data_IF_810019130973
#
_entry.id   IF_810019130973
#
_cell.length_a   1.000
_cell.length_b   1.000
_cell.length_c   1.000
_cell.angle_alpha   90.00
_cell.angle_beta   90.00
_cell.angle_gamma   90.00
#
_symmetry.space_group_name_H-M   'P 1'
#
loop_
_entity.id
_entity.type
_entity.pdbx_description
1 polymer ?
#
# COMPACT_ATOMS: atom_id res chain seq x y z
N UNK A 1 -0.71 0.58 19.36
CA UNK A 1 -1.65 1.53 20.40
C UNK A 1 -0.51 2.38 20.69
N UNK A 2 0.30 2.26 21.46
CA UNK A 2 1.58 3.10 22.03
C UNK A 2 2.11 3.63 21.28
N UNK A 3 2.32 3.68 19.50
CA UNK A 3 2.77 4.60 18.86
C UNK A 3 2.17 5.90 18.63
N UNK A 4 1.10 5.68 18.43
CA UNK A 4 0.31 6.86 17.70
C UNK A 4 0.38 7.76 19.33
N UNK A 5 0.55 7.22 20.42
CA UNK A 5 -0.16 8.12 21.76
C UNK A 5 1.47 8.74 22.21
N UNK A 6 2.35 8.22 21.91
CA UNK A 6 3.87 8.74 21.93
C UNK A 6 3.75 10.13 21.12
N UNK A 7 3.57 9.86 20.23
CA UNK A 7 3.61 10.90 19.01
C UNK A 7 2.68 11.99 19.66
N UNK A 8 1.25 12.15 19.70
CA UNK A 8 0.75 13.10 20.13
C UNK A 8 0.31 13.48 21.49
N UNK A 9 1.51 12.50 22.30
CA UNK A 9 1.79 13.60 23.69
C UNK A 9 3.26 14.05 23.76
N UNK A 10 3.89 13.72 22.94
CA UNK A 10 5.03 14.46 22.74
C UNK A 10 4.26 16.07 22.12
N UNK A 11 3.88 15.86 20.96
CA UNK A 11 3.20 17.33 20.20
C UNK A 11 2.56 18.06 21.47
N UNK A 12 1.78 17.63 21.94
CA UNK A 12 1.13 18.04 23.10
C UNK A 12 2.33 18.88 24.15
N UNK A 13 2.69 18.20 24.88
CA UNK A 13 3.65 18.58 25.85
C UNK A 13 4.62 19.98 25.22
N UNK A 14 4.87 19.95 23.84
CA UNK A 14 5.85 20.38 22.98
C UNK A 14 5.23 21.53 23.13
N UNK A 15 3.72 22.05 22.92
CA UNK A 15 3.27 22.99 22.56
C UNK A 15 2.55 23.34 24.23
N UNK A 16 1.97 22.58 25.20
CA UNK A 16 2.52 23.08 26.49
C UNK A 16 3.40 24.01 27.24
N UNK A 17 4.42 23.48 26.81
CA UNK A 17 5.71 23.65 27.61
C UNK A 17 6.17 24.95 26.52
N UNK A 18 5.82 25.29 25.03
CA UNK A 18 6.41 26.65 24.91
C UNK A 18 5.05 27.65 25.24
N UNK A 19 3.80 27.33 25.62
CA UNK A 19 3.10 28.03 25.95
C UNK A 19 3.73 28.53 27.84
N UNK A 20 3.61 27.70 28.04
CA UNK A 20 3.99 27.95 30.10
C UNK A 20 5.49 28.66 29.80
N UNK A 21 6.46 28.50 28.71
CA UNK A 21 7.43 30.04 29.01
C UNK A 21 7.51 30.86 28.20
N UNK A 22 6.50 31.13 28.07
CA UNK A 22 5.94 32.59 26.78
C UNK A 22 5.08 33.10 28.56
N UNK A 23 3.99 32.29 29.16
CA UNK A 23 3.21 33.19 30.17
C UNK A 23 3.72 32.98 32.00
N UNK A 24 5.27 32.37 31.81
CA UNK A 24 5.91 32.74 32.92
C UNK A 24 6.55 34.20 33.02
N UNK A 25 7.21 34.72 31.74
CA UNK A 25 7.19 35.41 31.46
C UNK A 25 6.58 37.22 31.87
N UNK A 26 5.38 36.49 31.78
CA UNK A 26 4.32 37.91 31.50
C UNK A 26 4.12 38.61 33.05
N UNK A 27 4.07 39.63 33.02
CA UNK A 27 3.56 40.52 33.73
C UNK A 27 1.96 40.97 34.09
N UNK A 28 1.25 40.78 32.72
CA UNK A 28 -0.55 40.63 32.96
C UNK A 28 -0.88 39.22 32.31
N UNK A 29 -0.63 38.11 33.10
CA UNK A 29 -1.39 36.97 32.68
C UNK A 29 -2.51 36.78 32.06
N UNK A 30 -3.44 37.36 32.24
CA UNK A 30 -4.96 37.16 31.96
C UNK A 30 -5.03 37.84 30.64
N UNK A 31 -4.36 39.05 30.55
CA UNK A 31 -4.03 39.70 28.62
C UNK A 31 -3.20 38.99 27.81
N UNK A 32 -1.54 38.34 28.22
CA UNK A 32 -0.95 37.55 27.73
C UNK A 32 -1.30 36.33 27.35
N UNK A 33 -2.24 35.74 27.99
CA UNK A 33 -3.24 34.43 27.94
C UNK A 33 -4.26 34.70 26.57
N UNK A 34 -5.08 35.63 26.90
CA UNK A 34 -5.93 35.92 25.70
C UNK A 34 -5.07 36.45 24.31
N UNK A 35 -4.53 36.89 24.69
CA UNK A 35 -3.02 37.02 22.89
C UNK A 35 -3.04 35.92 23.05
N UNK A 36 -2.36 34.67 23.19
CA UNK A 36 -1.65 34.01 23.12
C UNK A 36 -3.05 32.80 21.98
N UNK A 37 -4.34 32.62 22.44
CA UNK A 37 -5.18 31.80 22.59
C UNK A 37 -5.47 32.70 20.87
N UNK A 38 -5.74 33.99 20.40
CA UNK A 38 -6.30 34.44 19.57
C UNK A 38 -4.86 34.05 18.41
N UNK A 39 -3.95 34.31 18.91
CA UNK A 39 -2.59 34.22 17.77
C UNK A 39 -2.63 32.65 17.40
N UNK A 40 -3.03 31.79 18.75
CA UNK A 40 -2.52 30.36 18.08
C UNK A 40 -3.83 29.90 17.32
N UNK A 41 -4.94 30.64 17.17
CA UNK A 41 -6.48 30.09 16.20
C UNK A 41 -5.82 30.84 14.89
N UNK A 42 -5.44 32.31 15.02
CA UNK A 42 -4.94 32.79 13.60
C UNK A 42 -4.01 31.84 12.86
N UNK A 43 -3.12 31.11 13.69
CA UNK A 43 -1.68 30.81 13.03
C UNK A 43 -2.06 29.30 12.63
N UNK A 44 -3.08 28.43 13.17
CA UNK A 44 -3.50 26.83 13.50
C UNK A 44 -4.96 27.03 12.29
N UNK A 45 -5.54 27.60 12.61
CA UNK A 45 -7.12 27.99 12.17
C UNK A 45 -6.89 27.25 10.68
N UNK A 46 -5.98 26.69 9.87
CA UNK A 46 -5.43 25.85 8.39
C UNK A 46 -6.17 24.75 8.32
N UNK A 47 -5.34 24.29 9.30
CA UNK A 47 -5.94 22.76 9.69
C UNK A 47 -6.90 22.47 10.05
N UNK A 48 -7.88 23.19 10.58
CA UNK A 48 -9.32 22.90 11.02
C UNK A 48 -10.56 22.81 9.52
N UNK A 49 -10.84 21.32 9.62
CA UNK A 49 -11.56 20.82 8.85
C UNK A 49 -12.79 20.46 9.48
N UNK A 50 -14.13 21.16 8.52
CA UNK A 50 -15.01 20.28 8.95
C UNK A 50 -16.34 19.62 8.03
N UNK A 51 -15.56 19.65 7.04
CA UNK A 51 -16.20 19.03 5.57
C UNK A 51 -16.27 17.48 5.42
N UNK A 52 -16.19 17.14 4.13
CA UNK A 52 -16.03 15.52 3.73
C UNK A 52 -14.87 15.48 3.59
N UNK A 53 -13.73 14.83 4.16
CA UNK A 53 -12.39 14.17 4.06
C UNK A 53 -12.47 13.53 2.94
N UNK A 54 -13.07 12.52 2.32
CA UNK A 54 -12.24 11.51 1.37
C UNK A 54 -12.80 12.16 -0.28
N UNK A 55 -13.33 13.81 0.01
CA UNK A 55 -13.50 13.96 -1.80
C UNK A 55 -12.52 14.34 -2.21
N UNK A 56 -12.08 14.75 -3.34
CA UNK A 56 -11.20 14.85 -4.27
C UNK A 56 -11.11 16.19 -4.01
N UNK A 57 -11.92 17.25 -4.03
CA UNK A 57 -11.65 18.52 -3.72
C UNK A 57 -11.10 18.82 -2.32
N UNK A 58 -11.20 17.99 -1.49
CA UNK A 58 -10.62 18.29 -0.16
C UNK A 58 -9.00 17.97 -0.31
N UNK A 59 -8.59 17.16 -1.22
CA UNK A 59 -7.29 17.01 -1.59
C UNK A 59 -6.58 18.17 -2.45
N UNK A 60 -7.24 19.15 -3.10
CA UNK A 60 -6.69 20.19 -3.84
C UNK A 60 -6.81 21.06 -2.75
N UNK A 61 -7.91 21.10 -1.60
CA UNK A 61 -7.94 22.60 -0.97
C UNK A 61 -6.76 22.59 0.42
N UNK A 62 -6.53 21.10 0.78
CA UNK A 62 -5.60 20.74 1.57
C UNK A 62 -4.19 21.29 1.05
N UNK A 63 -3.75 20.97 -0.04
CA UNK A 63 -2.66 21.43 -0.91
C UNK A 63 -2.73 23.24 -1.04
N UNK A 64 -3.64 23.68 -1.34
CA UNK A 64 -3.37 25.08 -0.93
C UNK A 64 -3.47 25.99 0.71
N UNK A 65 -3.77 25.15 1.66
CA UNK A 65 -3.50 25.18 2.95
C UNK A 65 -2.24 25.11 2.50
N UNK A 66 -1.58 24.26 2.57
CA UNK A 66 -0.14 24.06 3.02
C UNK A 66 -0.19 22.57 3.21
N UNK A 67 -1.13 21.78 3.57
CA UNK A 67 -1.31 20.65 4.50
C UNK A 67 -0.57 19.36 3.60
N UNK A 68 0.52 18.97 4.23
CA UNK A 68 0.98 17.86 4.13
C UNK A 68 0.37 16.25 3.46
N UNK A 69 0.46 15.91 2.17
CA UNK A 69 -0.42 14.58 1.87
C UNK A 69 0.70 13.20 1.21
N UNK A 70 1.25 13.08 1.91
CA UNK A 70 2.47 11.85 1.70
C UNK A 70 1.70 10.38 1.70
N UNK A 71 1.68 10.03 0.44
CA UNK A 71 0.64 9.16 0.14
C UNK A 71 1.10 7.88 0.44
N UNK A 72 2.56 7.28 0.54
CA UNK A 72 3.14 6.53 0.76
C UNK A 72 4.20 6.48 2.05
N UNK A 73 4.38 5.01 2.64
CA UNK A 73 4.88 5.04 3.75
C UNK A 73 6.37 5.58 3.35
N UNK A 74 7.08 5.06 2.15
CA UNK A 74 8.49 5.56 2.09
C UNK A 74 8.36 7.27 1.93
N UNK A 75 7.71 7.43 1.95
CA UNK A 75 7.27 8.82 1.59
C UNK A 75 7.05 9.77 3.26
N UNK A 76 6.52 8.97 4.03
CA UNK A 76 6.11 9.77 4.88
C UNK A 76 7.28 9.19 5.87
N UNK A 77 7.68 8.40 5.92
CA UNK A 77 8.75 7.77 7.37
C UNK A 77 9.62 9.47 7.62
N UNK A 78 10.80 9.42 6.24
CA UNK A 78 10.74 10.27 6.22
C UNK A 78 10.91 12.16 7.50
N UNK A 79 9.41 11.63 7.99
CA UNK A 79 8.84 13.15 8.72
C UNK A 79 9.07 12.92 9.90
N UNK A 80 9.56 11.36 10.31
CA UNK A 80 10.03 11.16 11.90
C UNK A 80 11.70 11.76 11.86
N UNK A 81 12.40 11.93 11.26
CA UNK A 81 13.68 12.11 11.65
C UNK A 81 14.58 13.56 10.73
N UNK A 82 12.78 14.32 10.40
CA UNK A 82 12.69 15.94 10.24
C UNK A 82 13.76 16.63 11.44
N UNK A 83 14.14 17.35 10.90
CA UNK A 83 14.89 18.37 12.40
C UNK A 83 14.31 18.90 12.82
N UNK A 84 12.76 19.49 12.88
CA UNK A 84 11.78 19.66 13.46
C UNK A 84 11.26 18.72 14.70
N UNK A 85 11.12 17.70 14.12
CA UNK A 85 10.42 16.74 14.97
C UNK A 85 11.69 16.13 16.00
N UNK A 86 13.01 16.09 15.27
CA UNK A 86 13.75 15.10 16.26
C UNK A 86 14.31 16.34 17.44
N UNK A 87 14.66 17.65 17.11
CA UNK A 87 14.33 18.27 18.22
C UNK A 87 13.65 18.68 19.15
N UNK A 88 12.25 18.37 18.88
CA UNK A 88 11.29 18.16 19.57
C UNK A 88 11.21 16.75 20.78
N UNK A 89 11.52 16.21 20.38
CA UNK A 89 11.55 14.70 20.77
C UNK A 89 12.95 14.35 21.76
N UNK A 90 13.88 15.16 21.55
CA UNK A 90 14.95 15.39 22.42
C UNK A 90 14.60 16.47 23.12
N UNK A 91 14.05 17.73 22.82
CA UNK A 91 13.67 18.78 24.53
C UNK A 91 13.06 17.86 25.50
N UNK A 92 11.96 17.07 24.81
CA UNK A 92 11.10 16.41 25.99
C UNK A 92 11.26 15.09 26.04
N UNK A 93 12.65 15.14 25.83
CA UNK A 93 13.58 13.45 26.73
C UNK A 93 12.79 12.36 26.27
N UNK A 94 11.93 12.44 25.19
CA UNK A 94 11.09 11.16 25.35
C UNK A 94 11.66 9.73 24.11
N UNK A 95 13.17 10.69 22.98
CA UNK A 95 13.79 10.11 22.28
C UNK A 95 15.55 10.54 21.91
N UNK A 96 16.37 10.02 22.12
CA UNK A 96 17.42 10.56 21.68
C UNK A 96 17.51 10.31 20.10
N UNK A 97 18.43 11.26 19.41
CA UNK A 97 18.49 11.00 17.89
C UNK A 97 19.27 10.00 17.59
N UNK A 98 19.74 9.11 18.36
CA UNK A 98 20.09 7.69 17.87
C UNK A 98 19.20 6.42 17.81
N UNK A 99 17.98 6.69 18.65
CA UNK A 99 17.09 6.10 18.80
C UNK A 99 15.66 6.54 17.68
N UNK A 100 15.52 7.42 17.63
CA UNK A 100 15.02 8.13 16.28
C UNK A 100 15.63 7.48 15.13
N UNK A 101 16.98 7.25 14.72
CA UNK A 101 17.21 7.03 13.43
C UNK A 101 17.05 5.44 13.13
N UNK A 102 17.40 4.79 14.81
CA UNK A 102 17.24 3.39 14.74
C UNK A 102 16.10 3.01 14.27
N UNK A 103 14.97 3.94 15.20
CA UNK A 103 13.45 2.92 14.46
C UNK A 103 13.12 3.41 13.04
N UNK A 104 13.55 4.84 12.60
CA UNK A 104 13.35 4.89 11.29
C UNK A 104 13.58 3.73 10.55
N UNK A 105 15.03 3.37 10.62
CA UNK A 105 15.51 2.45 9.49
C UNK A 105 14.57 1.47 10.10
N UNK A 106 14.56 0.95 11.46
CA UNK A 106 13.50 -0.53 11.23
C UNK A 106 12.37 -0.64 10.83
N UNK A 107 11.83 0.80 10.55
CA UNK A 107 10.39 0.56 9.75
C UNK A 107 10.72 1.19 8.00
N UNK A 108 11.33 1.16 7.43
CA UNK A 108 11.88 1.31 6.30
C UNK A 108 12.31 -0.13 5.81
N UNK A 109 13.08 -1.04 6.76
CA UNK A 109 13.36 -2.02 6.47
C UNK A 109 11.85 -3.27 6.79
N UNK A 110 11.11 -3.18 8.03
CA UNK A 110 9.89 -3.92 7.89
C UNK A 110 8.89 -3.55 6.80
N UNK A 111 9.00 -2.43 6.55
CA UNK A 111 7.99 -1.98 5.35
C UNK A 111 8.25 -3.39 4.07
N UNK A 112 9.82 -2.87 3.74
CA UNK A 112 10.52 -3.44 2.61
C UNK A 112 10.29 -5.34 2.64
N UNK A 113 11.10 -5.75 3.91
CA UNK A 113 10.85 -7.14 4.20
C UNK A 113 9.31 -7.41 4.00
N UNK A 114 8.06 -6.81 4.28
CA UNK A 114 7.02 -7.24 4.37
C UNK A 114 6.23 -7.09 2.96
N UNK A 115 6.36 -6.25 1.92
CA UNK A 115 6.39 -6.13 0.55
C UNK A 115 6.67 -7.38 -0.56
N UNK A 116 7.88 -8.06 0.04
CA UNK A 116 9.09 -8.74 -0.60
C UNK A 116 8.42 -10.13 -0.21
N UNK A 117 7.92 -10.42 1.48
CA UNK A 117 7.17 -11.59 1.05
C UNK A 117 5.51 -11.59 0.93
N UNK A 118 5.08 -10.57 0.72
CA UNK A 118 3.82 -10.66 -0.38
C UNK A 118 3.96 -11.19 -1.58
N UNK A 119 5.33 -10.51 -2.27
CA UNK A 119 5.94 -10.64 -3.92
C UNK A 119 5.86 -11.52 -3.80
N UNK A 120 6.96 -12.40 -2.86
CA UNK A 120 7.22 -14.16 -3.26
C UNK A 120 6.16 -14.77 -2.93
N UNK A 121 5.44 -14.97 -2.03
CA UNK A 121 3.88 -15.72 -1.73
C UNK A 121 3.08 -15.47 -2.97
N UNK A 122 2.73 -14.21 -3.85
CA UNK A 122 2.37 -14.23 -4.76
C UNK A 122 3.05 -14.92 -6.31
N UNK A 123 3.80 -14.98 -5.83
CA UNK A 123 5.10 -15.46 -6.81
C UNK A 123 4.74 -17.60 -7.03
N UNK A 124 4.62 -17.51 -5.76
CA UNK A 124 4.58 -19.06 -5.01
C UNK A 124 3.13 -19.25 -5.51
N UNK A 125 2.05 -19.01 -4.98
CA UNK A 125 0.68 -19.13 -5.62
C UNK A 125 0.55 -18.94 -7.11
N UNK A 126 0.83 -17.99 -7.76
CA UNK A 126 1.12 -18.01 -8.98
C UNK A 126 1.31 -19.13 -10.11
N UNK A 127 2.57 -19.56 -9.80
CA UNK A 127 3.71 -21.03 -9.78
C UNK A 127 2.63 -21.98 -9.81
N UNK A 128 2.45 -22.74 -8.54
CA UNK A 128 1.62 -23.46 -7.98
C UNK A 128 0.11 -23.84 -7.91
N UNK A 129 -0.62 -22.51 -8.13
CA UNK A 129 -1.89 -22.77 -7.91
C UNK A 129 -2.65 -22.34 -9.57
N UNK A 130 -2.49 -21.27 -9.80
CA UNK A 130 -2.98 -20.33 -11.17
C UNK A 130 -2.55 -21.12 -12.26
N UNK A 131 -1.38 -21.38 -12.44
CA UNK A 131 -0.76 -21.43 -13.98
C UNK A 131 -1.21 -23.33 -14.07
N UNK A 132 -1.13 -23.87 -12.97
CA UNK A 132 -1.73 -25.25 -12.70
C UNK A 132 -3.18 -25.15 -13.67
N UNK A 133 -4.26 -24.69 -12.95
CA UNK A 133 -5.60 -24.24 -13.08
C UNK A 133 -5.76 -24.00 -14.39
N UNK A 134 -4.91 -23.53 -15.08
CA UNK A 134 -5.21 -22.27 -16.06
C UNK A 134 -4.78 -23.45 -16.86
N UNK A 135 -3.84 -23.70 -17.28
CA UNK A 135 -3.20 -25.08 -18.27
C UNK A 135 -4.46 -26.15 -18.28
N UNK A 136 -4.41 -26.39 -17.15
CA UNK A 136 -5.54 -27.67 -16.74
C UNK A 136 -7.17 -27.40 -17.89
N UNK A 137 -7.47 -26.70 -17.25
CA UNK A 137 -8.42 -25.96 -17.71
C UNK A 137 -8.57 -26.12 -19.62
N UNK A 138 -7.49 -25.23 -19.87
CA UNK A 138 -7.23 -25.05 -21.48
C UNK A 138 -6.84 -26.82 -22.01
N UNK A 139 -6.25 -27.15 -21.42
CA UNK A 139 -6.41 -28.77 -21.81
C UNK A 139 -7.84 -29.26 -22.36
N UNK A 140 -8.73 -29.28 -21.23
CA UNK A 140 -9.99 -29.60 -21.03
C UNK A 140 -10.98 -29.28 -22.58
N UNK A 141 -10.85 -28.03 -22.76
CA UNK A 141 -11.49 -27.01 -23.60
C UNK A 141 -10.56 -27.38 -24.74
N UNK A 142 -9.90 -27.54 -25.22
CA UNK A 142 -8.88 -27.94 -26.26
C UNK A 142 -9.43 -29.44 -26.56
N UNK A 143 -9.36 -30.48 -25.20
CA UNK A 143 -10.22 -32.09 -25.75
C UNK A 143 -11.52 -31.75 -25.89
N UNK A 144 -12.18 -31.19 -25.48
CA UNK A 144 -13.87 -30.70 -25.93
C UNK A 144 -13.57 -30.85 -27.67
N UNK A 145 -13.09 -29.76 -28.08
CA UNK A 145 -13.11 -29.37 -29.03
C UNK A 145 -12.93 -29.76 -30.31
N UNK A 146 -11.75 -30.58 -29.73
CA UNK A 146 -11.18 -32.12 -30.92
C UNK A 146 -12.10 -32.89 -31.05
N UNK A 147 -12.55 -33.64 -29.84
CA UNK A 147 -13.65 -34.69 -29.91
C UNK A 147 -15.35 -34.48 -30.52
N UNK A 148 -15.73 -32.76 -30.71
CA UNK A 148 -16.75 -32.69 -31.07
C UNK A 148 -16.55 -32.93 -32.66
N UNK A 149 -15.41 -32.27 -33.40
CA UNK A 149 -14.72 -32.25 -34.71
C UNK A 149 -14.76 -33.62 -34.95
N UNK A 150 -14.16 -34.55 -33.81
CA UNK A 150 -13.57 -36.14 -34.55
C UNK A 150 -15.10 -36.89 -34.48
N UNK A 151 -16.48 -36.56 -34.00
CA UNK A 151 -17.54 -36.99 -33.98
C UNK A 151 -18.75 -36.11 -35.15
N UNK A 152 -18.61 -35.32 -35.30
CA UNK A 152 -19.34 -34.63 -36.62
C UNK A 152 -18.34 -33.04 -36.63
N UNK A 153 -17.74 -32.63 -37.93
CA UNK A 153 -17.23 -31.46 -38.59
C UNK A 153 -17.98 -30.70 -38.65
N UNK A 154 -19.47 -30.86 -38.88
CA UNK A 154 -20.57 -29.50 -38.80
C UNK A 154 -20.82 -29.47 -37.61
N UNK A 155 -20.41 -29.86 -36.37
CA UNK A 155 -20.89 -29.47 -35.08
C UNK A 155 -19.99 -28.03 -34.91
N UNK A 156 -20.84 -27.12 -34.48
CA UNK A 156 -20.28 -25.55 -33.91
C UNK A 156 -19.34 -25.45 -32.60
N UNK A 157 -18.59 -24.80 -32.92
CA UNK A 157 -17.47 -24.95 -31.53
C UNK A 157 -16.97 -23.50 -31.08
N UNK A 158 -17.70 -22.53 -31.86
CA UNK A 158 -17.53 -21.20 -31.71
C UNK A 158 -17.31 -20.91 -30.10
N UNK A 159 -18.23 -21.32 -29.12
CA UNK A 159 -18.10 -20.88 -27.94
C UNK A 159 -16.80 -21.31 -27.38
N UNK A 160 -16.44 -22.80 -27.44
CA UNK A 160 -15.31 -23.02 -26.65
C UNK A 160 -13.87 -22.89 -27.28
N UNK A 161 -13.91 -22.68 -28.89
CA UNK A 161 -12.42 -21.93 -29.28
C UNK A 161 -12.35 -20.44 -28.59
N UNK A 162 -13.56 -19.17 -29.03
CA UNK A 162 -14.07 -18.05 -28.30
C UNK A 162 -13.19 -18.56 -26.79
N UNK A 163 -13.32 -18.94 -25.90
CA UNK A 163 -12.79 -19.04 -24.41
C UNK A 163 -11.32 -19.61 -24.38
N UNK A 164 -11.24 -20.36 -25.08
CA UNK A 164 -9.91 -21.10 -25.50
C UNK A 164 -9.31 -19.96 -25.64
N UNK A 165 -9.34 -19.09 -27.03
CA UNK A 165 -8.20 -17.86 -27.18
C UNK A 165 -8.49 -16.65 -25.87
N UNK A 166 -9.14 -16.63 -25.50
CA UNK A 166 -9.38 -15.57 -24.54
C UNK A 166 -8.44 -15.95 -23.45
N UNK A 167 -8.66 -17.53 -22.84
CA UNK A 167 -7.74 -18.01 -21.28
C UNK A 167 -6.05 -17.90 -22.09
N UNK A 168 -6.03 -18.30 -23.44
CA UNK A 168 -4.81 -18.34 -23.98
C UNK A 168 -3.71 -17.04 -24.13
N UNK A 169 -4.91 -16.11 -24.27
CA UNK A 169 -4.29 -14.28 -24.22
C UNK A 169 -3.99 -14.29 -22.99
N UNK A 170 -4.74 -14.75 -22.34
CA UNK A 170 -4.23 -14.16 -20.59
C UNK A 170 -3.40 -14.84 -20.21
N UNK A 171 -2.64 -15.74 -20.46
CA UNK A 171 -2.07 -16.95 -20.38
C UNK A 171 -0.77 -16.36 -20.70
N UNK A 172 -0.49 -15.71 -21.22
CA UNK A 172 0.78 -15.11 -22.09
C UNK A 172 1.39 -13.85 -21.19
N UNK A 173 -0.15 -12.97 -21.18
CA UNK A 173 0.04 -11.68 -20.00
C UNK A 173 0.49 -12.11 -18.65
N UNK A 174 -0.19 -13.08 -18.31
CA UNK A 174 0.31 -13.60 -16.42
C UNK A 174 1.83 -14.28 -17.13
N UNK A 175 2.45 -15.14 -18.36
CA UNK A 175 3.41 -15.21 -17.67
C UNK A 175 4.53 -13.85 -17.78
N UNK A 176 4.42 -13.23 -19.06
CA UNK A 176 4.68 -11.73 -19.15
C UNK A 176 4.99 -10.88 -17.59
N UNK A 177 3.77 -10.68 -16.72
CA UNK A 177 3.88 -10.31 -15.50
C UNK A 177 4.57 -10.82 -14.58
N UNK A 178 4.23 -12.31 -14.49
CA UNK A 178 4.74 -12.82 -13.28
C UNK A 178 6.35 -12.95 -13.44
N UNK A 179 6.71 -12.62 -15.07
CA UNK A 179 8.61 -12.66 -15.07
C UNK A 179 8.62 -11.24 -14.84
N UNK A 180 8.31 -9.85 -14.86
CA UNK A 180 8.37 -8.87 -14.62
C UNK A 180 8.34 -9.09 -13.20
N UNK A 181 7.51 -9.16 -12.36
CA UNK A 181 7.75 -9.07 -10.63
C UNK A 181 8.87 -10.18 -10.36
N UNK A 182 8.88 -10.76 -10.87
CA UNK A 182 10.19 -11.60 -10.45
C UNK A 182 11.37 -11.11 -10.98
N UNK A 183 11.68 -10.29 -11.86
CA UNK A 183 12.63 -9.11 -12.35
C UNK A 183 12.58 -8.28 -11.92
N UNK A 184 11.72 -7.31 -11.01
CA UNK A 184 11.55 -6.04 -10.22
C UNK A 184 12.02 -6.37 -8.24
N UNK A 185 11.76 -8.05 -8.41
CA UNK A 185 11.79 -8.60 -7.05
C UNK A 185 13.11 -8.68 -7.01
N UNK A 186 14.27 -9.00 -8.05
CA UNK A 186 15.76 -9.52 -8.36
C UNK A 186 16.58 -8.28 -7.60
N UNK A 187 15.73 -7.06 -8.65
CA UNK A 187 16.88 -5.51 -8.84
C UNK A 187 16.86 -4.91 -7.77
N UNK A 188 15.51 -5.32 -6.57
CA UNK A 188 15.74 -4.49 -5.14
C UNK A 188 16.93 -4.96 -4.54
N UNK A 189 17.51 -6.30 -4.67
CA UNK A 189 18.25 -6.77 -3.56
C UNK A 189 20.03 -6.21 -3.83
N UNK A 190 20.13 -5.42 -4.77
CA UNK A 190 20.85 -4.99 -5.25
C UNK A 190 21.46 -3.74 -5.24
N UNK A 191 20.28 -2.75 -4.10
CA UNK A 191 20.18 -1.64 -3.31
C UNK A 191 20.93 -1.77 -2.27
N UNK A 192 21.26 -0.63 -1.37
CA UNK A 192 21.99 -0.61 -0.37
C UNK A 192 21.07 -0.13 0.69
N UNK A 193 20.95 1.49 0.24
CA UNK A 193 19.69 2.31 1.29
C UNK A 193 18.40 1.77 1.44
N UNK A 194 18.22 1.93 2.53
CA UNK A 194 16.88 1.62 2.98
C UNK A 194 15.64 2.11 2.36
N UNK A 195 16.16 3.59 2.26
CA UNK A 195 14.76 4.33 1.96
C UNK A 195 14.87 4.41 0.46
N UNK A 196 15.60 3.91 -0.56
CA UNK A 196 15.99 3.76 -1.82
C UNK A 196 15.04 2.47 -2.22
N UNK A 197 15.67 1.45 -1.00
CA UNK A 197 14.96 -0.31 -1.29
C UNK A 197 13.46 0.17 -1.00
N UNK A 198 13.32 0.84 -0.06
CA UNK A 198 11.26 1.11 0.14
C UNK A 198 10.81 1.59 -0.83
N UNK A 199 11.38 2.10 -1.33
CA UNK A 199 10.55 3.49 -2.55
C UNK A 199 10.74 2.16 -3.92
N UNK A 200 11.71 1.31 -3.97
CA UNK A 200 11.81 0.40 -5.41
C UNK A 200 10.51 -0.65 -4.96
N UNK A 201 10.26 -0.89 -3.47
CA UNK A 201 9.74 -1.97 -3.28
C UNK A 201 8.07 -1.11 -3.80
N UNK A 202 8.14 -0.04 -3.21
CA UNK A 202 7.00 0.57 -3.55
C UNK A 202 6.64 1.24 -5.02
N UNK A 203 7.13 1.57 -5.65
CA UNK A 203 7.36 2.05 -7.22
C UNK A 203 7.42 0.95 -8.30
N UNK A 204 8.21 0.03 -8.01
CA UNK A 204 8.43 -1.22 -8.86
C UNK A 204 7.63 -2.34 -8.59
N UNK A 205 7.87 -3.02 -7.17
CA UNK A 205 7.66 -4.55 -7.03
C UNK A 205 5.73 -4.54 -6.96
N UNK A 206 5.95 -3.20 -5.84
CA UNK A 206 4.42 -3.30 -5.61
C UNK A 206 3.73 -3.03 -6.72
N UNK A 207 3.80 -2.10 -7.55
CA UNK A 207 2.84 -1.93 -9.14
C UNK A 207 3.19 -3.43 -10.12
N UNK A 208 3.76 -3.76 -9.66
CA UNK A 208 4.17 -4.99 -10.73
C UNK A 208 2.87 -6.55 -10.30
N UNK A 209 2.65 -6.36 -8.85
CA UNK A 209 1.75 -7.00 -8.30
C UNK A 209 0.56 -6.88 -8.26
N UNK A 210 0.20 -5.31 -8.57
CA UNK A 210 -1.08 -5.14 -8.91
C UNK A 210 -1.26 -5.30 -10.34
N UNK A 211 -0.50 -5.59 -11.37
CA UNK A 211 -0.79 -6.04 -12.64
C UNK A 211 -0.39 -6.92 -12.49
N UNK A 212 0.02 -7.81 -12.10
CA UNK A 212 0.28 -9.49 -12.44
C UNK A 212 -1.53 -9.65 -11.70
N UNK A 213 -2.00 -9.12 -10.35
CA UNK A 213 -3.19 -9.35 -10.16
C UNK A 213 -4.43 -9.66 -11.08
N UNK A 214 -4.34 -8.08 -11.69
CA UNK A 214 -5.31 -8.04 -12.82
C UNK A 214 -5.49 -9.25 -13.51
N UNK A 215 -4.36 -9.31 -14.25
CA UNK A 215 -4.90 -10.96 -15.23
C UNK A 215 -4.95 -11.95 -14.15
N UNK A 216 -4.84 -12.05 -13.17
CA UNK A 216 -5.00 -13.24 -12.16
C UNK A 216 -6.87 -13.62 -11.79
N UNK A 217 -7.30 -12.32 -11.59
CA UNK A 217 -8.52 -11.57 -11.23
C UNK A 217 -9.41 -11.80 -12.79
N UNK A 218 -8.85 -11.67 -13.72
CA UNK A 218 -9.87 -11.94 -14.91
C UNK A 218 -9.56 -13.31 -15.49
N UNK A 219 -8.66 -14.18 -14.95
CA UNK A 219 -8.92 -15.57 -15.30
C UNK A 219 -9.90 -16.09 -14.45
N UNK A 220 -9.57 -15.84 -13.03
CA UNK A 220 -10.85 -16.56 -11.92
C UNK A 220 -11.72 -15.99 -12.82
N UNK A 221 -12.55 -15.51 -13.85
CA UNK A 221 -14.16 -15.50 -13.65
C UNK A 221 -14.03 -16.48 -14.81
N UNK A 222 -12.53 -16.91 -15.62
CA UNK A 222 -13.13 -17.33 -17.04
C UNK A 222 -12.86 -19.02 -16.15
N UNK A 223 -12.22 -19.45 -15.36
CA UNK A 223 -11.73 -20.53 -14.94
C UNK A 223 -12.61 -20.91 -14.48
N UNK A 224 -13.25 -22.46 -14.94
CA UNK A 224 -14.11 -23.15 -13.83
C UNK A 224 -13.59 -23.74 -12.70
N UNK A 225 -14.77 -23.39 -11.43
CA UNK A 225 -14.45 -23.72 -10.29
C UNK A 225 -13.93 -24.98 -9.76
N UNK A 226 -14.51 -25.99 -10.63
CA UNK A 226 -13.42 -27.20 -10.75
C UNK A 226 -11.79 -27.61 -10.46
N UNK A 227 -11.42 -26.20 -11.34
CA UNK A 227 -9.30 -26.27 -11.47
C UNK A 227 -9.20 -24.90 -10.72
N UNK A 228 -10.16 -23.69 -10.36
CA UNK A 228 -9.65 -23.02 -9.09
C UNK A 228 -9.75 -23.30 -7.81
N UNK A 229 -8.84 -23.74 -7.21
CA UNK A 229 -8.02 -24.32 -6.04
C UNK A 229 -8.11 -23.00 -5.15
N UNK A 230 -8.31 -21.31 -5.45
CA UNK A 230 -8.13 -20.41 -4.58
C UNK A 230 -9.62 -20.44 -4.26
N UNK A 231 -9.91 -19.80 -2.80
CA UNK A 231 -11.08 -19.46 -2.26
C UNK A 231 -11.05 -18.04 -2.92
N UNK A 232 -12.69 -18.38 -3.41
CA UNK A 232 -13.08 -16.73 -4.15
C UNK A 232 -13.62 -15.66 -2.81
N UNK A 233 -13.70 -14.19 -3.28
CA UNK A 233 -14.37 -13.12 -2.46
C UNK A 233 -15.31 -14.18 -1.88
N UNK A 234 -16.72 -14.31 -2.68
CA UNK A 234 -17.74 -14.57 -2.23
C UNK A 234 -17.74 -15.81 -1.15
N UNK A 235 -17.14 -16.62 -1.60
CA UNK A 235 -16.80 -17.50 -0.50
C UNK A 235 -15.98 -17.25 0.85
N UNK A 236 -14.63 -16.26 0.46
CA UNK A 236 -14.09 -15.91 2.07
C UNK A 236 -15.06 -15.12 2.63
N UNK A 237 -15.67 -14.36 2.09
CA UNK A 237 -16.90 -13.49 2.69
C UNK A 237 -18.10 -13.88 3.42
N UNK A 238 -18.01 -15.48 2.84
CA UNK A 238 -19.67 -15.42 3.95
C UNK A 238 -19.18 -17.84 4.38
N UNK A 239 -17.77 -17.76 4.04
CA UNK A 239 -17.33 -19.10 4.95
C UNK A 239 -17.44 -18.98 6.31
N UNK A 240 -17.66 -17.51 6.73
CA UNK A 240 -17.81 -17.47 8.10
C UNK A 240 -19.26 -16.73 8.96
N UNK A 241 -20.12 -17.15 8.14
CA UNK A 241 -21.47 -17.05 8.52
C UNK A 241 -22.17 -17.92 8.33
#
# INVERSE_FOLDING_TARGET
IADPIIILNTIIAEVLSQFADELEKSTDFKRDLSKLIIRTIKNHKRIIFNGNGYDSSWVKEAEQRGLSNLKTTPEALPALIHPKNTDMFIRQGVFTKHELHSRYEILLENYSKTINIEALTMIDMVNKQVIPAVIGYQKELADLILQKKAINAKLETVMEENLLNKISGLSVLLEKRLNNLIEQTLAVRELKDNLTIARAFREKVYMAMIELRLVVDELEMLISSKHWSIPTYTEILNSVM
#
